data_IF_163008793952
#
_entry.id   IF_163008793952
#
_cell.length_a   1.000
_cell.length_b   1.000
_cell.length_c   1.000
_cell.angle_alpha   90.00
_cell.angle_beta   90.00
_cell.angle_gamma   90.00
#
_symmetry.space_group_name_H-M   'P 1'
#
loop_
_entity.id
_entity.type
_entity.pdbx_description
1 polymer ?
#
# COMPACT_ATOMS: atom_id res chain seq x y z
N UNK A 1 -4.22 10.93 -28.09
CA UNK A 1 -4.17 10.99 -26.43
C UNK A 1 -2.46 10.95 -26.26
N UNK A 2 -2.23 11.61 -25.31
CA UNK A 2 -1.13 12.04 -24.42
C UNK A 2 -1.23 10.67 -23.92
N UNK A 3 0.23 10.11 -24.17
CA UNK A 3 1.10 8.84 -23.11
C UNK A 3 1.65 9.32 -21.92
N UNK A 4 0.98 9.60 -20.87
CA UNK A 4 2.09 9.63 -19.88
C UNK A 4 3.08 9.53 -19.10
N UNK A 5 4.65 10.41 -19.71
CA UNK A 5 5.36 10.09 -19.55
C UNK A 5 6.44 10.64 -18.34
N UNK A 6 7.12 10.34 -18.02
CA UNK A 6 8.54 11.62 -17.54
C UNK A 6 8.70 12.83 -18.49
N UNK A 7 8.50 14.35 -17.30
CA UNK A 7 8.44 15.17 -18.45
C UNK A 7 7.23 16.03 -18.90
N UNK A 8 5.64 15.18 -18.60
CA UNK A 8 4.44 15.47 -18.91
C UNK A 8 4.25 16.64 -17.64
N UNK A 9 3.75 17.64 -17.99
CA UNK A 9 2.99 18.64 -17.25
C UNK A 9 1.56 18.29 -17.08
N UNK A 10 0.74 17.87 -16.27
CA UNK A 10 -0.58 17.84 -15.70
C UNK A 10 -0.71 19.38 -14.93
N UNK A 11 -1.87 19.78 -15.49
CA UNK A 11 -2.42 21.33 -15.28
C UNK A 11 -1.61 22.01 -15.35
N UNK A 12 -0.40 21.94 -16.33
CA UNK A 12 0.57 23.11 -16.43
C UNK A 12 0.86 23.59 -15.02
N UNK A 13 1.16 22.57 -13.91
CA UNK A 13 1.87 22.65 -12.32
C UNK A 13 2.69 21.68 -12.29
N UNK A 14 2.35 20.51 -12.53
CA UNK A 14 2.76 19.42 -12.00
C UNK A 14 3.56 18.39 -12.81
N UNK A 15 4.93 18.33 -12.95
CA UNK A 15 5.61 17.38 -13.77
C UNK A 15 6.01 16.49 -13.53
N UNK A 16 5.63 15.12 -14.41
CA UNK A 16 5.64 13.99 -13.88
C UNK A 16 7.20 13.58 -13.85
N UNK A 17 7.52 12.73 -12.64
CA UNK A 17 9.06 12.41 -12.92
C UNK A 17 9.27 10.81 -13.52
N UNK A 18 8.30 9.82 -12.52
CA UNK A 18 8.94 8.88 -12.62
C UNK A 18 7.13 8.03 -12.27
N UNK A 19 7.00 6.36 -12.63
CA UNK A 19 5.47 5.93 -12.31
C UNK A 19 5.79 5.17 -11.10
N UNK A 20 5.62 5.36 -9.64
CA UNK A 20 6.04 4.68 -8.69
C UNK A 20 5.15 3.70 -8.89
N UNK A 21 3.88 3.38 -8.96
CA UNK A 21 2.92 2.46 -9.28
C UNK A 21 1.81 2.38 -10.06
N UNK A 22 1.03 1.13 -10.71
CA UNK A 22 0.06 1.07 -11.77
C UNK A 22 -0.63 -0.11 -10.84
N UNK A 23 -1.83 0.40 -10.83
CA UNK A 23 -3.26 -0.61 -10.74
C UNK A 23 -4.40 -0.29 -11.37
N UNK A 24 -5.42 -0.72 -11.21
CA UNK A 24 -6.83 -0.71 -11.17
C UNK A 24 -7.58 0.47 -11.56
N UNK A 25 -6.83 1.13 -10.14
CA UNK A 25 -7.46 2.73 -10.01
C UNK A 25 -6.87 3.76 -10.59
N UNK A 26 -6.04 3.33 -11.74
CA UNK A 26 -4.82 4.27 -11.99
C UNK A 26 -3.65 4.08 -11.90
N UNK A 27 -2.76 4.88 -12.20
CA UNK A 27 -1.21 5.23 -12.10
C UNK A 27 -0.56 6.22 -10.87
N UNK A 28 0.01 5.69 -9.97
CA UNK A 28 0.63 7.12 -9.13
C UNK A 28 1.94 7.04 -9.63
N UNK A 29 2.18 8.53 -9.68
CA UNK A 29 3.50 9.24 -10.28
C UNK A 29 4.10 9.98 -8.89
N UNK A 30 5.45 10.05 -8.93
CA UNK A 30 6.21 11.08 -8.23
C UNK A 30 6.40 12.06 -9.34
N UNK A 31 6.00 12.96 -8.87
CA UNK A 31 5.66 14.49 -9.84
C UNK A 31 6.63 15.53 -8.86
N UNK A 32 6.83 16.93 -9.81
CA UNK A 32 7.13 18.09 -9.08
C UNK A 32 6.34 19.29 -9.29
N UNK A 33 5.59 19.44 -7.87
CA UNK A 33 4.82 21.07 -8.00
C UNK A 33 5.88 22.19 -8.20
N UNK A 34 5.87 22.44 -9.80
CA UNK A 34 6.24 23.63 -10.25
C UNK A 34 6.37 24.91 -9.09
N UNK A 35 5.10 25.45 -8.93
CA UNK A 35 4.84 26.38 -8.22
C UNK A 35 5.22 26.12 -6.79
N UNK A 36 4.79 25.57 -6.48
CA UNK A 36 5.87 25.36 -4.44
C UNK A 36 6.87 24.78 -4.46
N UNK A 37 7.54 24.52 -5.30
CA UNK A 37 8.82 23.74 -5.60
C UNK A 37 9.42 22.56 -4.71
N UNK A 38 8.15 21.57 -4.32
CA UNK A 38 8.44 20.61 -4.01
C UNK A 38 8.03 18.97 -4.75
N UNK A 39 8.05 18.22 -4.08
CA UNK A 39 7.73 16.62 -4.56
C UNK A 39 6.58 15.94 -4.54
N UNK A 40 5.66 16.13 -5.09
CA UNK A 40 4.32 15.60 -5.05
C UNK A 40 4.60 13.92 -5.47
N UNK A 41 3.22 13.16 -4.88
CA UNK A 41 2.45 12.12 -5.88
C UNK A 41 1.17 12.73 -6.52
N UNK A 42 1.54 12.16 -7.53
CA UNK A 42 0.39 12.60 -8.69
C UNK A 42 -0.83 10.98 -8.93
N UNK A 43 -2.08 10.83 -7.90
CA UNK A 43 -2.75 9.56 -8.68
C UNK A 43 -3.54 10.00 -9.87
N UNK A 44 -3.39 9.24 -10.51
CA UNK A 44 -4.21 9.68 -12.22
C UNK A 44 -4.76 8.52 -12.32
N UNK A 45 -6.08 9.14 -13.00
CA UNK A 45 -6.74 7.74 -14.04
C UNK A 45 -7.58 8.24 -15.08
N UNK A 46 -7.57 7.53 -15.71
CA UNK A 46 -8.89 8.18 -17.49
C UNK A 46 -9.48 7.08 -17.39
N UNK A 47 -10.48 7.37 -16.57
CA UNK A 47 -12.24 7.12 -17.24
C UNK A 47 -12.51 7.13 -18.48
N UNK A 48 -13.52 6.11 -19.05
CA UNK A 48 -13.70 6.24 -20.01
C UNK A 48 -15.01 7.18 -20.10
N UNK A 49 -15.52 7.92 -21.01
CA UNK A 49 -15.90 9.34 -21.20
C UNK A 49 -17.13 9.03 -20.50
N UNK A 50 -17.87 7.82 -20.68
CA UNK A 50 -19.45 7.61 -19.93
C UNK A 50 -19.07 7.40 -18.23
N UNK A 51 -17.54 7.45 -17.93
CA UNK A 51 -17.57 7.01 -16.44
C UNK A 51 -16.83 8.00 -16.13
N UNK A 52 -16.42 9.29 -17.08
CA UNK A 52 -16.03 10.83 -16.50
C UNK A 52 -16.43 11.29 -15.20
N UNK A 53 -17.69 11.75 -15.18
CA UNK A 53 -18.26 12.60 -14.24
C UNK A 53 -18.10 11.97 -12.58
N UNK A 54 -18.29 9.93 -12.71
CA UNK A 54 -18.99 9.86 -11.38
C UNK A 54 -17.23 9.22 -10.88
N UNK A 55 -16.30 9.55 -11.76
CA UNK A 55 -14.87 8.97 -11.10
C UNK A 55 -14.30 10.36 -10.22
N UNK A 56 -14.39 11.43 -11.72
CA UNK A 56 -14.09 13.07 -10.72
C UNK A 56 -15.01 13.26 -9.60
N UNK A 57 -16.46 13.16 -9.10
CA UNK A 57 -17.09 13.35 -7.67
C UNK A 57 -16.11 12.22 -6.85
N UNK A 58 -16.03 10.61 -7.25
CA UNK A 58 -15.30 10.22 -6.41
C UNK A 58 -14.23 10.51 -5.60
N UNK A 59 -12.94 10.95 -6.78
CA UNK A 59 -11.43 11.80 -6.17
C UNK A 59 -11.84 12.70 -5.63
N UNK A 60 -13.08 13.93 -5.71
CA UNK A 60 -13.28 15.43 -5.49
C UNK A 60 -13.56 14.62 -3.50
N UNK A 61 -14.51 13.71 -3.74
CA UNK A 61 -15.06 13.57 -2.44
C UNK A 61 -13.83 12.77 -1.52
N UNK A 62 -12.97 11.93 -1.41
CA UNK A 62 -11.76 11.23 -1.39
C UNK A 62 -10.70 12.37 -1.26
N UNK A 63 -10.56 13.73 -2.01
CA UNK A 63 -10.05 15.01 -1.56
C UNK A 63 -10.58 15.70 -0.54
N UNK A 64 -11.55 15.47 -0.71
CA UNK A 64 -12.84 16.71 0.52
C UNK A 64 -12.68 15.95 2.07
N UNK A 65 -12.63 14.39 2.18
CA UNK A 65 -12.55 13.94 3.38
C UNK A 65 -11.29 14.03 3.70
N UNK A 66 -9.98 13.60 3.01
CA UNK A 66 -9.10 13.39 3.09
C UNK A 66 -8.10 14.90 3.65
N UNK A 67 -8.50 16.24 3.36
CA UNK A 67 -8.48 17.47 3.63
C UNK A 67 -8.48 17.88 5.01
N UNK A 68 -9.45 17.58 5.16
CA UNK A 68 -10.01 16.98 6.79
C UNK A 68 -9.29 16.88 7.89
N UNK A 69 -7.96 15.70 7.33
CA UNK A 69 -7.64 14.72 7.94
C UNK A 69 -6.03 15.41 8.18
N UNK A 70 -5.69 16.20 9.64
CA UNK A 70 -4.36 15.87 9.97
C UNK A 70 -3.61 15.44 10.79
N UNK A 71 -2.89 14.41 10.67
CA UNK A 71 -2.11 13.17 11.11
C UNK A 71 -0.70 12.94 10.82
N UNK A 72 -0.02 12.73 11.80
CA UNK A 72 1.28 12.37 11.02
C UNK A 72 1.26 11.32 10.66
N UNK A 73 0.54 10.13 11.03
CA UNK A 73 0.36 9.22 10.11
C UNK A 73 -1.15 8.94 9.00
N UNK A 74 -1.08 10.11 8.56
CA UNK A 74 -2.16 10.13 7.24
C UNK A 74 -1.42 10.64 6.42
N UNK A 75 -1.46 10.04 4.96
CA UNK A 75 -0.84 11.15 3.98
C UNK A 75 -1.62 12.12 3.65
N UNK A 76 -1.34 13.40 3.47
CA UNK A 76 -2.27 15.29 3.39
C UNK A 76 -2.00 14.50 2.27
N UNK A 77 -3.46 14.85 1.76
CA UNK A 77 -3.86 15.64 0.52
C UNK A 77 -3.62 17.17 0.40
N UNK A 78 -3.27 17.56 -0.67
CA UNK A 78 -3.22 18.41 -1.44
C UNK A 78 -3.88 19.79 -1.78
N UNK A 79 -3.90 19.00 -3.12
CA UNK A 79 -5.02 18.90 -4.44
C UNK A 79 -5.57 18.22 -5.06
N UNK A 80 -6.90 18.33 -5.87
CA UNK A 80 -7.87 17.38 -6.60
C UNK A 80 -7.99 18.30 -7.80
N UNK A 81 -7.65 17.70 -9.41
CA UNK A 81 -8.55 18.26 -10.48
C UNK A 81 -8.40 17.54 -11.48
N UNK A 82 -9.15 18.25 -12.59
CA UNK A 82 -9.52 17.41 -13.74
C UNK A 82 -9.15 17.82 -15.29
N UNK A 83 -7.95 17.27 -15.58
CA UNK A 83 -7.24 17.91 -17.17
C UNK A 83 -6.92 17.09 -18.06
N UNK A 84 -7.31 17.67 -19.29
CA UNK A 84 -7.77 16.88 -20.72
C UNK A 84 -8.21 15.34 -20.45
N UNK A 85 -9.23 14.63 -19.59
CA UNK A 85 -10.24 14.11 -19.78
C UNK A 85 -9.00 12.79 -18.21
N UNK A 86 -8.01 13.56 -18.11
CA UNK A 86 -7.60 12.68 -16.45
C UNK A 86 -7.99 13.67 -15.45
N UNK A 87 -8.40 12.60 -14.52
CA UNK A 87 -8.90 13.22 -13.06
C UNK A 87 -7.50 12.60 -12.08
N UNK A 88 -7.19 13.64 -11.47
CA UNK A 88 -5.67 13.52 -10.44
C UNK A 88 -6.08 14.05 -9.04
N UNK A 89 -5.33 13.54 -8.16
CA UNK A 89 -5.50 13.79 -6.78
C UNK A 89 -3.37 13.81 -6.33
N UNK A 90 -3.74 15.13 -6.07
CA UNK A 90 -1.85 15.36 -5.53
C UNK A 90 -1.85 15.68 -3.90
N UNK A 91 -0.81 14.26 -3.60
CA UNK A 91 -0.75 13.95 -1.88
C UNK A 91 0.37 14.19 -1.77
N UNK A 92 0.78 13.90 -0.51
CA UNK A 92 2.35 13.99 -0.02
C UNK A 92 2.92 12.59 -0.66
N UNK A 93 4.43 13.03 -1.36
CA UNK A 93 5.17 12.09 -1.36
C UNK A 93 6.23 11.37 -0.36
N UNK A 94 5.69 10.06 -0.04
CA UNK A 94 6.42 9.16 0.74
C UNK A 94 7.28 8.61 0.36
N UNK A 95 9.12 8.82 0.81
CA UNK A 95 9.89 8.18 -0.09
C UNK A 95 10.15 6.91 1.25
N UNK A 96 9.62 5.36 0.49
CA UNK A 96 9.45 4.51 1.16
C UNK A 96 8.23 3.62 0.73
N UNK A 97 8.62 1.96 1.28
CA UNK A 97 8.00 1.04 0.50
C UNK A 97 6.55 0.66 1.51
N UNK A 98 5.65 -0.17 0.58
CA UNK A 98 4.20 -0.36 1.42
C UNK A 98 4.90 -1.39 2.19
N UNK A 99 4.08 -1.55 3.73
CA UNK A 99 3.94 -2.80 4.11
C UNK A 99 3.48 -4.31 3.32
N UNK A 100 3.38 -4.01 2.11
CA UNK A 100 2.92 -5.33 1.43
C UNK A 100 4.22 -5.39 0.86
N UNK A 101 5.03 -4.37 0.43
CA UNK A 101 6.45 -4.66 -0.34
C UNK A 101 7.41 -5.15 0.56
N UNK A 102 7.02 -4.80 2.30
CA UNK A 102 8.01 -5.56 3.14
C UNK A 102 7.76 -6.96 3.26
N UNK A 103 6.53 -6.93 3.52
CA UNK A 103 6.26 -8.58 3.50
C UNK A 103 6.48 -9.42 2.88
N UNK A 104 6.66 -8.93 1.28
CA UNK A 104 6.84 -9.35 0.10
C UNK A 104 9.24 -9.70 0.39
N UNK A 105 9.65 -8.65 0.53
CA UNK A 105 10.69 -8.84 0.74
C UNK A 105 11.91 -9.36 1.80
N UNK A 106 10.92 -9.16 2.67
CA UNK A 106 11.50 -9.58 4.12
C UNK A 106 10.86 -10.96 5.42
N UNK A 107 9.45 -10.82 4.49
CA UNK A 107 8.95 -12.10 5.07
C UNK A 107 7.96 -11.30 6.44
N UNK A 108 7.89 -12.35 7.74
CA UNK A 108 7.09 -11.75 8.37
C UNK A 108 8.10 -10.56 9.62
N UNK A 109 7.62 -9.61 10.48
CA UNK A 109 7.93 -8.68 11.14
C UNK A 109 7.96 -8.86 12.68
N UNK A 110 9.36 -8.77 13.32
CA UNK A 110 9.11 -8.28 14.62
C UNK A 110 7.88 -7.92 15.28
N UNK A 111 8.04 -8.98 16.25
CA UNK A 111 6.65 -8.25 17.31
C UNK A 111 6.68 -6.86 17.45
N UNK A 112 7.39 -6.14 17.99
CA UNK A 112 8.28 -4.67 18.45
C UNK A 112 7.29 -4.22 17.05
N UNK A 113 8.15 -3.92 16.35
CA UNK A 113 7.93 -3.48 14.85
C UNK A 113 6.36 -3.12 14.54
N UNK A 114 5.80 -4.53 14.92
CA UNK A 114 4.54 -4.92 14.43
C UNK A 114 3.70 -3.78 15.54
N UNK A 115 3.85 -3.72 17.02
CA UNK A 115 3.61 -2.88 18.11
C UNK A 115 2.71 -1.91 17.25
N UNK A 116 4.75 -0.73 17.12
CA UNK A 116 4.76 0.22 16.73
C UNK A 116 3.86 0.90 15.40
N UNK A 117 3.49 -0.23 14.45
CA UNK A 117 2.75 -0.06 13.11
C UNK A 117 1.44 0.17 13.82
N UNK A 118 0.69 -1.23 14.22
CA UNK A 118 -0.69 -0.95 14.78
C UNK A 118 -1.12 0.53 15.60
N UNK A 119 -0.18 0.59 16.49
CA UNK A 119 -0.47 1.60 17.57
C UNK A 119 -0.31 3.23 16.76
N UNK A 120 0.70 3.16 15.88
CA UNK A 120 0.72 4.54 14.48
C UNK A 120 -0.53 4.64 14.13
N UNK A 121 -1.15 3.29 13.06
CA UNK A 121 -1.90 3.06 12.26
C UNK A 121 -4.06 3.18 13.19
N UNK A 122 -3.95 3.09 14.96
CA UNK A 122 -5.28 2.91 15.12
C UNK A 122 -5.02 4.59 15.16
N UNK A 123 -3.94 5.24 16.11
CA UNK A 123 -3.92 6.72 15.90
C UNK A 123 -4.39 7.60 14.79
N UNK A 124 -4.25 7.29 13.74
CA UNK A 124 -4.29 7.53 12.12
C UNK A 124 -5.99 7.11 12.38
N UNK A 125 -6.30 6.08 12.70
CA UNK A 125 -7.89 5.61 12.35
C UNK A 125 -8.66 6.22 13.45
N UNK A 126 -7.88 6.66 14.67
CA UNK A 126 -8.74 7.37 15.94
C UNK A 126 -8.96 8.66 15.21
N UNK A 127 -8.13 9.42 14.50
CA UNK A 127 -8.67 11.01 14.07
C UNK A 127 -9.66 10.48 12.96
N UNK A 128 -9.39 9.36 11.48
CA UNK A 128 -10.59 9.59 10.78
C UNK A 128 -11.45 9.51 11.54
N UNK A 129 -11.99 8.87 12.28
CA UNK A 129 -13.32 8.44 13.32
C UNK A 129 -13.65 9.03 13.96
N UNK A 130 -12.95 10.01 14.76
CA UNK A 130 -13.43 11.34 15.03
C UNK A 130 -14.49 12.32 14.20
N UNK A 131 -13.87 12.04 12.71
CA UNK A 131 -14.17 13.17 11.56
C UNK A 131 -15.40 12.50 11.34
N UNK A 132 -16.13 11.18 11.56
CA UNK A 132 -16.73 10.71 10.78
C UNK A 132 -16.71 9.61 10.21
N UNK A 133 -14.87 9.55 9.81
CA UNK A 133 -14.72 8.95 7.89
C UNK A 133 -14.32 7.45 8.62
N UNK A 134 -14.31 6.39 7.92
CA UNK A 134 -14.19 5.02 8.05
C UNK A 134 -13.33 4.70 6.69
N UNK A 135 -12.34 3.97 7.11
CA UNK A 135 -11.62 3.93 6.52
C UNK A 135 -11.45 2.79 4.86
N UNK A 136 -11.99 1.93 5.34
CA UNK A 136 -13.59 0.81 4.59
C UNK A 136 -12.11 -0.32 3.84
N UNK A 137 -10.62 0.00 3.95
CA UNK A 137 -9.70 -0.53 2.70
C UNK A 137 -8.72 -0.54 3.54
N UNK A 138 -8.30 -1.01 4.50
CA UNK A 138 -7.03 -1.34 5.28
C UNK A 138 -6.57 -2.52 5.48
N UNK A 139 -5.24 -2.61 4.55
CA UNK A 139 -4.52 -3.59 4.01
C UNK A 139 -2.96 -2.96 4.06
N UNK A 140 -2.10 -3.98 3.53
CA UNK A 140 -0.75 -3.59 3.44
C UNK A 140 -0.32 -2.54 2.57
N UNK A 141 -0.83 -2.51 1.75
CA UNK A 141 -0.74 -1.81 0.67
C UNK A 141 -1.17 -0.73 0.66
N UNK A 142 -2.05 0.00 1.27
CA UNK A 142 -2.58 1.15 1.96
C UNK A 142 -1.73 2.00 3.27
N UNK A 143 -0.48 1.57 3.36
CA UNK A 143 0.23 1.82 4.49
C UNK A 143 1.97 1.86 4.03
N UNK A 144 2.71 3.19 3.70
CA UNK A 144 3.69 3.35 3.63
C UNK A 144 4.73 3.53 4.53
N UNK A 145 5.82 2.95 4.79
CA UNK A 145 6.61 3.31 5.98
C UNK A 145 7.77 4.64 5.40
N UNK A 146 7.96 5.55 6.25
CA UNK A 146 8.80 6.98 5.89
C UNK A 146 10.01 6.45 6.15
N UNK A 147 10.95 7.17 5.54
CA UNK A 147 12.33 7.01 5.84
C UNK A 147 12.59 7.23 7.43
N UNK A 148 12.13 8.10 8.18
CA UNK A 148 12.12 7.86 9.90
C UNK A 148 11.10 7.23 10.68
N UNK A 149 10.76 6.15 9.82
CA UNK A 149 9.85 4.96 10.22
C UNK A 149 8.43 5.11 10.55
N UNK A 150 7.73 6.23 10.07
CA UNK A 150 6.32 6.68 10.28
C UNK A 150 5.64 5.43 9.10
N UNK A 151 4.71 5.14 10.11
CA UNK A 151 3.74 4.31 9.10
C UNK A 151 2.55 5.44 8.55
N UNK A 152 2.65 5.92 7.08
CA UNK A 152 1.71 6.75 6.70
C UNK A 152 0.60 5.86 6.37
N UNK A 153 -0.99 5.86 6.23
CA UNK A 153 -1.90 5.46 5.89
C UNK A 153 -2.48 5.93 4.81
N UNK A 154 -2.97 5.43 3.92
CA UNK A 154 -3.44 6.20 2.49
C UNK A 154 -4.37 5.47 1.82
N UNK A 155 -5.16 6.19 0.99
CA UNK A 155 -6.24 6.13 0.22
C UNK A 155 -7.58 5.20 1.11
N UNK A 156 -7.81 6.69 1.64
CA UNK A 156 -9.54 6.21 2.12
C UNK A 156 -10.84 6.27 0.99
N UNK A 157 -11.14 4.78 1.76
CA UNK A 157 -12.25 4.07 0.80
C UNK A 157 -13.26 4.80 0.35
N UNK A 158 -12.84 5.90 0.68
CA UNK A 158 -14.94 6.79 0.43
C UNK A 158 -15.29 6.97 -1.15
N UNK A 159 -14.40 5.69 -2.35
CA UNK A 159 -14.99 5.29 -3.71
C UNK A 159 -16.05 4.30 -3.12
N UNK A 160 -16.15 3.74 -1.92
CA UNK A 160 -17.43 2.86 -1.61
C UNK A 160 -18.66 3.34 -1.30
N UNK A 161 -18.79 4.72 -0.76
CA UNK A 161 -19.91 5.44 -0.46
C UNK A 161 -20.68 5.58 -1.54
N UNK A 162 -20.12 6.40 -2.55
CA UNK A 162 -20.82 7.31 -3.64
C UNK A 162 -21.81 5.92 -4.87
N UNK A 163 -21.71 4.59 -4.47
CA UNK A 163 -22.65 3.45 -4.88
C UNK A 163 -23.72 2.62 -3.65
N UNK A 164 -23.87 3.93 -2.39
CA UNK A 164 -24.22 3.07 -1.67
C UNK A 164 -25.77 3.00 -1.63
N UNK A 165 -26.30 2.49 -3.39
CA UNK A 165 -27.08 1.51 -3.57
C UNK A 165 -26.52 -0.06 -2.98
N UNK A 166 -27.04 -0.73 -2.65
CA UNK A 166 -26.33 -2.22 -2.33
C UNK A 166 -26.55 -3.04 -3.94
N UNK A 167 -25.39 -2.66 -4.60
CA UNK A 167 -25.34 -3.50 -5.65
C UNK A 167 -24.34 -4.90 -5.35
N UNK A 168 -25.63 -5.60 -4.38
CA UNK A 168 -25.64 -6.98 -4.06
C UNK A 168 -26.14 -7.75 -5.33
N UNK A 169 -24.95 -7.68 -6.31
CA UNK A 169 -25.36 -8.67 -7.44
C UNK A 169 -24.52 -9.83 -6.51
N UNK A 170 -25.46 -10.95 -6.29
CA UNK A 170 -24.55 -12.10 -5.77
C UNK A 170 -23.65 -12.87 -6.25
N UNK A 171 -22.19 -12.17 -6.00
CA UNK A 171 -21.03 -13.27 -6.74
C UNK A 171 -20.44 -12.44 -7.68
N UNK A 172 -20.59 -10.53 -7.42
CA UNK A 172 -19.34 -9.23 -7.51
C UNK A 172 -18.49 -9.21 -6.56
N UNK A 173 -18.08 -9.94 -6.04
CA UNK A 173 -16.55 -9.54 -5.01
C UNK A 173 -15.53 -8.41 -5.84
N UNK A 174 -15.77 -7.36 -6.07
CA UNK A 174 -14.72 -6.37 -6.64
C UNK A 174 -13.66 -5.85 -5.26
N UNK A 175 -12.61 -6.28 -5.44
CA UNK A 175 -11.68 -5.83 -4.69
C UNK A 175 -11.26 -7.03 -3.65
N UNK A 176 -10.16 -6.55 -2.83
CA UNK A 176 -9.22 -7.66 -2.46
C UNK A 176 -9.95 -8.12 -1.06
N UNK A 177 -10.07 -9.06 -1.22
CA UNK A 177 -11.41 -9.93 0.08
C UNK A 177 -10.41 -10.24 1.17
N UNK A 178 -9.27 -10.31 1.13
CA UNK A 178 -8.28 -10.17 2.25
C UNK A 178 -8.29 -10.08 3.51
N UNK A 179 -8.96 -8.49 3.90
CA UNK A 179 -9.28 -7.83 4.98
C UNK A 179 -10.23 -7.40 5.08
N UNK A 180 -11.37 -7.64 4.48
CA UNK A 180 -12.58 -7.41 5.18
C UNK A 180 -13.16 -7.57 6.03
N UNK A 181 -14.03 -7.03 7.07
CA UNK A 181 -15.08 -7.52 7.93
C UNK A 181 -15.86 -8.75 7.45
N UNK A 182 -16.11 -9.16 8.81
CA UNK A 182 -17.59 -10.10 8.64
C UNK A 182 -18.80 -9.25 8.22
N UNK A 183 -19.27 -8.05 8.73
CA UNK A 183 -20.21 -6.90 8.26
C UNK A 183 -19.81 -6.98 6.66
N UNK A 184 -18.82 -6.26 6.47
CA UNK A 184 -18.66 -6.00 4.98
C UNK A 184 -18.85 -7.19 3.74
N UNK A 185 -18.30 -8.53 4.11
CA UNK A 185 -18.66 -9.46 3.58
C UNK A 185 -20.04 -10.20 3.42
N UNK A 186 -20.82 -9.68 4.24
CA UNK A 186 -22.58 -9.86 4.35
C UNK A 186 -23.05 -8.78 3.68
N UNK A 187 -22.43 -7.61 3.24
CA UNK A 187 -23.15 -6.68 2.79
C UNK A 187 -23.89 -5.68 4.06
N UNK A 188 -23.50 -5.88 5.11
CA UNK A 188 -23.94 -5.35 6.63
C UNK A 188 -23.89 -3.98 6.22
N UNK A 189 -24.20 -3.13 7.15
CA UNK A 189 -23.45 -1.51 7.82
C UNK A 189 -22.13 -1.77 7.60
N UNK A 190 -21.58 -0.97 7.38
CA UNK A 190 -20.02 -0.57 7.44
C UNK A 190 -19.94 0.42 8.99
N UNK A 191 -18.87 0.16 9.76
CA UNK A 191 -18.68 1.52 10.81
C UNK A 191 -17.04 1.16 11.41
N UNK A 192 -17.13 2.09 12.09
CA UNK A 192 -15.62 1.94 12.82
C UNK A 192 -14.98 0.71 13.04
N UNK A 193 -15.83 0.21 13.35
CA UNK A 193 -15.44 -1.43 13.88
C UNK A 193 -15.08 -2.68 12.91
N UNK A 194 -15.38 -1.84 11.76
CA UNK A 194 -14.97 -2.94 10.26
C UNK A 194 -13.48 -2.57 10.34
N UNK A 195 -13.17 -1.26 10.30
CA UNK A 195 -11.63 -1.17 10.46
C UNK A 195 -10.65 -1.75 11.76
N UNK A 196 -11.35 -1.19 12.79
CA UNK A 196 -10.29 -2.23 13.64
C UNK A 196 -10.14 -3.99 13.45
N UNK A 197 -11.37 -4.49 12.59
CA UNK A 197 -11.25 -5.77 12.60
C UNK A 197 -9.85 -5.66 11.39
N UNK A 198 -10.17 -5.07 10.12
CA UNK A 198 -9.10 -4.66 8.89
C UNK A 198 -7.87 -4.62 10.00
N UNK A 199 -7.93 -3.63 10.90
CA UNK A 199 -6.70 -3.93 11.89
C UNK A 199 -5.93 -4.69 12.20
N UNK A 200 -6.73 -5.86 12.44
CA UNK A 200 -6.07 -7.33 13.38
C UNK A 200 -6.13 -8.00 12.64
N UNK A 201 -6.34 -8.47 11.53
CA UNK A 201 -6.06 -9.07 9.98
C UNK A 201 -4.58 -8.65 9.67
N UNK A 202 -4.42 -7.37 9.38
CA UNK A 202 -3.05 -6.75 9.34
C UNK A 202 -2.15 -7.36 10.07
N UNK A 203 -2.25 -7.23 11.61
CA UNK A 203 -1.69 -7.28 12.48
C UNK A 203 -1.08 -8.42 12.96
N UNK A 204 -2.22 -9.65 12.26
CA UNK A 204 -1.96 -11.31 12.09
C UNK A 204 -1.15 -11.82 11.26
N UNK A 205 -0.75 -10.62 9.69
CA UNK A 205 -0.11 -11.23 8.55
C UNK A 205 1.12 -10.82 8.65
N UNK A 206 1.13 -9.33 9.51
CA UNK A 206 2.56 -8.45 9.37
C UNK A 206 3.22 -9.40 10.55
N UNK A 207 3.02 -10.24 11.40
CA UNK A 207 3.40 -11.39 12.91
C UNK A 207 3.94 -12.42 11.88
N UNK A 208 2.84 -12.98 10.73
CA UNK A 208 2.74 -14.41 10.52
C UNK A 208 3.50 -14.16 9.01
N UNK A 209 3.53 -13.19 8.36
CA UNK A 209 3.19 -13.29 6.86
C UNK A 209 2.47 -14.10 6.26
N UNK A 210 1.24 -14.49 6.75
CA UNK A 210 0.41 -15.57 6.20
C UNK A 210 -1.24 -14.92 6.50
N UNK A 211 -2.19 -14.22 5.45
CA UNK A 211 -3.55 -14.02 5.53
C UNK A 211 -3.81 -15.02 6.27
N UNK A 212 -4.88 -14.64 7.53
CA UNK A 212 -5.48 -15.57 8.33
C UNK A 212 -6.52 -16.24 7.49
N UNK A 213 -7.22 -15.87 6.96
CA UNK A 213 -8.66 -16.15 6.20
C UNK A 213 -8.45 -16.53 4.58
N UNK A 214 -6.94 -16.81 3.85
CA UNK A 214 -7.14 -17.52 2.80
C UNK A 214 -7.34 -18.48 2.32
N UNK A 215 -8.27 -18.50 1.67
CA UNK A 215 -9.22 -19.85 1.01
C UNK A 215 -8.88 -20.20 -0.50
N UNK A 216 -8.21 -19.18 -1.19
CA UNK A 216 -8.07 -19.28 -2.55
C UNK A 216 -8.65 -18.70 -3.84
N UNK A 217 -10.33 -18.69 -2.90
CA UNK A 217 -11.32 -17.73 -3.83
C UNK A 217 -11.50 -16.93 -2.75
N UNK A 218 -11.88 -15.77 -3.23
CA UNK A 218 -12.77 -14.65 -3.39
C UNK A 218 -13.72 -14.84 -2.61
N UNK A 219 -15.12 -15.43 -2.94
CA UNK A 219 -16.13 -15.88 -1.97
C UNK A 219 -15.18 -17.08 -0.93
N UNK A 220 -15.09 -17.82 -0.80
CA UNK A 220 -14.49 -18.93 -0.06
C UNK A 220 -13.88 -17.96 1.28
N UNK A 221 -12.39 -17.26 0.84
CA UNK A 221 -12.23 -16.04 1.58
C UNK A 221 -13.43 -15.06 2.81
N UNK A 222 -14.51 -14.80 1.60
CA UNK A 222 -15.27 -14.06 2.28
C UNK A 222 -15.71 -14.72 3.55
N UNK A 223 -16.64 -15.84 3.44
CA UNK A 223 -16.75 -16.97 4.04
C UNK A 223 -16.20 -17.16 5.23
N UNK A 224 -15.01 -17.26 5.21
CA UNK A 224 -14.47 -17.13 6.18
C UNK A 224 -13.84 -16.47 7.34
N UNK A 225 -13.89 -15.11 6.65
CA UNK A 225 -14.24 -13.67 7.56
C UNK A 225 -15.12 -13.84 8.34
N UNK A 226 -16.19 -14.08 8.13
CA UNK A 226 -17.71 -14.98 8.76
C UNK A 226 -17.85 -15.74 9.66
N UNK A 227 -17.28 -16.85 9.20
CA UNK A 227 -17.18 -18.18 9.63
C UNK A 227 -16.63 -18.63 10.87
N UNK A 228 -15.15 -18.59 10.10
CA UNK A 228 -13.97 -19.09 10.39
C UNK A 228 -13.36 -18.25 11.85
N UNK A 229 -13.21 -19.46 12.59
CA UNK A 229 -12.27 -18.94 13.72
C UNK A 229 -10.52 -17.84 13.13
N UNK A 230 -10.35 -17.65 13.88
CA UNK A 230 -8.82 -16.84 13.61
C UNK A 230 -8.02 -17.58 14.05
N UNK A 231 -7.24 -17.95 13.07
CA UNK A 231 -5.63 -18.85 13.31
C UNK A 231 -5.16 -18.21 14.92
N UNK A 232 -4.08 -18.99 15.55
CA UNK A 232 -3.71 -18.65 16.82
C UNK A 232 -2.19 -17.55 16.29
N UNK A 233 -1.67 -17.31 16.74
CA UNK A 233 -0.15 -16.30 16.66
C UNK A 233 0.87 -17.16 16.73
N UNK A 234 1.80 -16.61 16.72
CA UNK A 234 3.13 -18.04 16.81
C UNK A 234 3.60 -18.01 18.23
N UNK A 235 4.32 -19.00 18.62
CA UNK A 235 4.64 -19.13 20.18
C UNK A 235 5.88 -17.72 20.06
N UNK A 236 5.89 -17.10 21.08
CA UNK A 236 6.48 -16.22 20.88
C UNK A 236 6.36 -14.12 20.83
N UNK A 237 4.88 -14.46 20.51
CA UNK A 237 4.29 -12.90 20.14
C UNK A 237 4.13 -12.85 21.85
N UNK A 238 4.40 -11.33 22.29
CA UNK A 238 4.00 -10.99 23.16
C UNK A 238 2.03 -10.71 23.58
N UNK A 239 1.70 -11.39 24.98
CA UNK A 239 0.34 -11.91 25.16
C UNK A 239 -0.13 -10.47 24.55
N UNK A 240 0.11 -9.47 25.35
CA UNK A 240 -0.63 -8.12 25.43
C UNK A 240 -0.85 -7.63 24.00
N UNK A 241 -0.20 -7.93 23.23
CA UNK A 241 -0.21 -7.85 21.90
C UNK A 241 -0.78 -8.66 20.84
N UNK A 242 -0.71 -10.25 21.59
CA UNK A 242 -1.70 -11.11 21.08
C UNK A 242 -3.44 -10.79 21.21
N UNK A 243 -3.23 -10.18 22.27
CA UNK A 243 -4.64 -10.48 23.07
C UNK A 243 -5.36 -8.96 22.07
N UNK A 244 -4.53 -8.31 21.91
CA UNK A 244 -5.35 -6.89 20.83
C UNK A 244 -5.49 -7.29 19.51
N UNK A 245 -4.55 -8.35 18.84
CA UNK A 245 -4.84 -8.60 17.78
C UNK A 245 -5.96 -9.48 17.30
N UNK A 246 -6.17 -10.46 18.38
CA UNK A 246 -7.00 -11.41 18.21
C UNK A 246 -8.87 -10.91 18.76
N UNK A 247 -8.84 -9.80 19.62
CA UNK A 247 -9.62 -9.55 19.96
C UNK A 247 -10.05 -8.17 18.75
N UNK A 248 -9.70 -7.98 18.19
CA UNK A 248 -10.04 -7.12 16.92
C UNK A 248 -10.65 -8.20 15.82
N UNK A 249 -10.30 -9.08 15.68
CA UNK A 249 -10.30 -10.30 14.77
C UNK A 249 -11.85 -10.95 15.24
N UNK A 250 -12.57 -10.28 16.32
CA UNK A 250 -13.66 -10.70 16.93
C UNK A 250 -15.06 -11.02 15.62
N UNK A 251 -15.65 -11.95 15.61
CA UNK A 251 -16.57 -11.90 14.83
C UNK A 251 -17.44 -10.78 14.56
N UNK A 252 -18.23 -11.25 15.54
CA UNK A 252 -19.32 -9.75 16.30
C UNK A 252 -18.49 -8.67 16.86
N UNK A 253 -18.96 -7.57 16.03
CA UNK A 253 -18.10 -6.21 16.11
C UNK A 253 -18.24 -5.36 17.66
N UNK A 254 -18.99 -6.19 18.02
CA UNK A 254 -19.18 -5.44 20.12
C UNK A 254 -18.81 -5.96 20.47
N UNK A 255 -17.67 -7.28 20.24
CA UNK A 255 -16.82 -7.83 21.34
C UNK A 255 -15.22 -7.37 20.46
N UNK A 256 -15.42 -6.70 19.53
CA UNK A 256 -13.99 -5.49 19.67
C UNK A 256 -13.59 -4.75 20.25
N UNK A 257 -12.56 -4.23 20.38
CA UNK A 257 -12.53 -2.98 21.04
C UNK A 257 -13.39 -1.71 20.99
N UNK A 258 -14.00 -0.55 21.88
CA UNK A 258 -14.88 0.03 21.39
C UNK A 258 -14.11 0.63 20.38
N UNK A 259 -13.14 1.47 20.29
CA UNK A 259 -12.92 2.35 19.85
C UNK A 259 -11.05 2.23 19.08
N UNK A 260 -10.49 2.76 18.01
CA UNK A 260 -9.30 2.84 17.63
C UNK A 260 -8.21 3.35 18.72
N UNK A 261 -8.89 4.58 19.74
CA UNK A 261 -7.82 4.79 20.61
C UNK A 261 -8.19 3.49 21.96
N UNK A 262 -9.13 2.99 22.29
CA UNK A 262 -8.64 2.01 22.97
C UNK A 262 -7.44 1.10 22.95
N UNK A 263 -7.58 0.80 21.61
CA UNK A 263 -6.53 -0.27 20.40
C UNK A 263 -5.22 0.51 20.87
N UNK A 264 -5.20 1.83 20.41
CA UNK A 264 -4.31 2.20 21.33
C UNK A 264 -3.51 2.51 22.35
N UNK A 265 -4.17 2.53 23.34
CA UNK A 265 -3.86 2.77 24.60
C UNK A 265 -3.60 1.06 24.90
N UNK A 266 -4.39 -0.02 24.44
CA UNK A 266 -3.87 -1.58 24.53
C UNK A 266 -2.41 -1.87 24.07
N UNK A 267 -2.25 -1.36 23.73
CA UNK A 267 -0.92 -1.25 22.85
C UNK A 267 0.49 -0.47 23.37
N UNK A 268 -0.07 0.65 23.57
CA UNK A 268 1.31 1.37 24.94
C UNK A 268 1.13 0.96 26.24
N UNK A 269 0.49 0.10 26.44
CA UNK A 269 0.74 -0.57 28.11
C UNK A 269 1.63 -1.53 28.48
N UNK A 270 3.00 -0.65 28.05
CA UNK A 270 3.65 -1.25 29.20
C UNK A 270 5.63 -1.10 28.96
N UNK A 271 5.67 -0.47 28.17
CA UNK A 271 7.24 0.18 27.83
C UNK A 271 7.29 1.68 27.33
N UNK A 272 7.59 2.62 28.64
CA UNK A 272 7.48 4.14 28.15
C UNK A 272 9.04 4.28 27.52
N UNK A 273 9.74 3.17 26.96
CA UNK A 273 11.16 3.59 26.30
C UNK A 273 11.40 3.07 25.27
N UNK A 274 10.21 3.23 23.93
CA UNK A 274 10.24 2.76 22.63
C UNK A 274 9.96 3.83 21.92
N UNK A 275 9.95 5.23 22.14
CA UNK A 275 9.84 6.12 20.91
C UNK A 275 11.47 5.58 19.80
N UNK A 276 10.93 4.72 19.32
CA UNK A 276 11.75 4.05 18.68
C UNK A 276 11.52 4.35 16.88
N UNK A 277 12.69 5.08 16.62
CA UNK A 277 12.50 5.64 15.46
C UNK A 277 12.97 4.16 14.40
N UNK A 278 11.74 3.83 13.70
CA UNK A 278 12.06 2.99 12.22
C UNK A 278 12.96 3.07 11.40
N UNK A 279 14.02 3.50 12.13
CA UNK A 279 15.17 3.43 10.67
C UNK A 279 15.10 1.95 10.08
N UNK A 280 15.01 2.28 8.65
CA UNK A 280 15.14 1.37 7.72
C UNK A 280 16.59 0.48 7.63
N UNK A 281 17.45 1.02 8.81
CA UNK A 281 18.53 -0.03 8.67
C UNK A 281 18.73 -0.59 9.91
N UNK A 282 18.51 -2.33 9.74
CA UNK A 282 18.75 -3.22 10.36
C UNK A 282 18.43 -4.26 8.99
N UNK A 283 19.32 -4.59 8.42
CA UNK A 283 19.48 -5.81 7.41
C UNK A 283 20.71 -5.61 7.30
N UNK A 284 21.64 -6.36 7.91
CA UNK A 284 23.17 -6.12 7.37
C UNK A 284 23.56 -6.78 6.55
N UNK A 285 24.34 -6.04 5.15
CA UNK A 285 24.58 -6.31 3.68
C UNK A 285 25.25 -8.14 3.66
N UNK A 286 24.27 -9.09 3.04
CA UNK A 286 24.90 -10.40 2.97
C UNK A 286 26.17 -9.99 2.82
N UNK A 287 26.91 -11.25 3.60
CA UNK A 287 28.63 -11.44 3.25
C UNK A 287 28.67 -11.64 2.19
N UNK A 288 30.01 -10.80 1.51
CA UNK A 288 30.52 -10.85 0.40
C UNK A 288 30.66 -12.57 -0.01
N UNK A 289 30.09 -13.46 -0.69
CA UNK A 289 30.67 -14.01 -1.24
C UNK A 289 32.08 -14.28 -2.09
N UNK A 290 33.25 -15.06 -1.09
CA UNK A 290 34.50 -15.14 -1.54
C UNK A 290 34.23 -16.22 -2.59
N UNK A 291 34.48 -16.08 -4.01
CA UNK A 291 34.76 -16.57 -4.78
C UNK A 291 36.60 -16.72 -4.93
N UNK A 292 37.29 -17.32 -4.32
CA UNK A 292 37.88 -18.09 -4.97
C UNK A 292 38.54 -18.42 -6.14
N UNK A 293 38.45 -18.05 -7.07
CA UNK A 293 38.83 -18.90 -8.07
C UNK A 293 40.26 -18.34 -8.09
N UNK A 294 41.25 -19.01 -8.21
CA UNK A 294 42.62 -18.99 -8.20
C UNK A 294 42.92 -18.43 -10.17
N UNK A 295 43.19 -17.30 -10.10
CA UNK A 295 43.86 -16.93 -11.70
C UNK A 295 44.94 -17.85 -12.15
N UNK A 296 44.81 -18.87 -12.99
CA UNK A 296 45.82 -19.33 -13.50
C UNK A 296 46.66 -17.90 -14.54
N UNK A 297 48.35 -17.69 -14.89
CA UNK A 297 48.71 -16.70 -15.27
C UNK A 297 47.97 -16.75 -17.30
N UNK A 298 48.00 -16.24 -17.53
CA UNK A 298 48.03 -16.68 -19.24
C UNK A 298 49.16 -16.94 -20.27
N UNK A 299 49.34 -17.91 -20.96
CA UNK A 299 50.89 -18.34 -21.82
C UNK A 299 50.86 -17.52 -22.43
N UNK A 300 51.74 -16.69 -23.33
CA UNK A 300 52.40 -16.21 -24.22
C UNK A 300 52.29 -16.68 -25.52
N UNK A 301 51.72 -16.35 -26.65
CA UNK A 301 51.67 -17.35 -27.77
C UNK A 301 51.38 -16.84 -28.64
N UNK A 302 52.02 -16.20 -29.43
CA UNK A 302 51.77 -16.59 -31.31
C UNK A 302 50.41 -15.35 -32.36
N UNK A 303 51.42 -14.66 -32.15
CA UNK A 303 50.84 -14.05 -33.55
C UNK A 303 50.41 -15.09 -35.05
N UNK A 304 49.72 -15.17 -35.41
CA UNK A 304 49.28 -15.70 -36.86
C UNK A 304 48.51 -14.71 -38.08
N UNK A 305 49.26 -14.61 -39.05
CA UNK A 305 48.88 -13.53 -40.03
C UNK A 305 47.19 -13.41 -40.79
N UNK A 306 47.29 -11.87 -41.25
CA UNK A 306 46.19 -11.85 -41.73
C UNK A 306 46.28 -12.00 -43.10
N UNK A 307 45.22 -12.76 -43.96
CA UNK A 307 45.04 -12.91 -45.24
C UNK A 307 44.37 -11.66 -46.24
N UNK A 308 45.40 -11.29 -47.26
CA UNK A 308 44.61 -10.49 -48.08
C UNK A 308 43.19 -10.13 -49.06
N UNK A 309 42.93 -8.93 -49.37
CA UNK A 309 41.88 -8.76 -50.44
C UNK A 309 42.07 -9.50 -51.41
N UNK A 310 40.75 -10.03 -52.03
CA UNK A 310 40.90 -10.04 -53.28
C UNK A 310 39.16 -9.12 -53.81
N UNK A 311 39.48 -8.74 -54.60
CA UNK A 311 38.35 -7.70 -55.44
C UNK A 311 38.08 -8.61 -56.27
N UNK A 312 36.80 -8.04 -57.37
CA UNK A 312 36.12 -8.19 -58.60
C UNK A 312 35.26 -9.22 -58.93
N UNK A 313 34.52 -9.13 -59.64
CA UNK A 313 34.50 -8.05 -60.35
C UNK A 313 32.53 -8.27 -60.35
N UNK A 314 32.26 -6.29 -60.71
CA UNK A 314 30.81 -6.80 -61.36
C UNK A 314 29.96 -6.87 -62.47
N UNK A 315 29.00 -7.31 -62.41
CA UNK A 315 28.12 -7.28 -63.56
C UNK A 315 26.56 -6.59 -63.72
N UNK A 316 25.88 -5.97 -64.16
CA UNK A 316 25.12 -5.37 -64.66
C UNK A 316 25.07 -6.16 -65.86
N UNK A 317 24.07 -6.52 -66.72
CA UNK A 317 22.24 -6.16 -66.50
C UNK A 317 20.80 -6.71 -66.72
N UNK A 318 20.30 -6.52 -66.75
CA UNK A 318 18.36 -5.99 -67.57
C UNK A 318 17.31 -6.15 -66.96
#
# INVERSE_FOLDING_TARGET
MHRLTPGFVVSSRFCLLERVASGGMGDVWAATDQVLERKVALKVTRPQAHQQQAVAERFKAEAMYAAQLSHPNIVEVFDFGVYEGLTFLVMEFIEGPTLAQLLTDNGPMRADRVRTVLLQLAGALGRAHENGIIHRDLKPANVLISPDGYAKLMDFGIAMDVDSQPHNVPGQVLGTTYYISPEQALGQVVTRQSDLYSLGVLGHELLTGIKPFDRGTPIATALAHVADPPPPLPPGVPADLAEVIMACLAKDADERPESAAEVARLLADKDEAATVSLVVADNPPAAPVENDVPLQPAAQGELLPTPALAAGPVDHPS
#
